data_IF_807746801288
#
_entry.id   IF_807746801288
#
_cell.length_a   1.000
_cell.length_b   1.000
_cell.length_c   1.000
_cell.angle_alpha   90.00
_cell.angle_beta   90.00
_cell.angle_gamma   90.00
#
_symmetry.space_group_name_H-M   'P 1'
#
loop_
_entity.id
_entity.type
_entity.pdbx_description
1 polymer ?
#
# COMPACT_ATOMS: atom_id res chain seq x y z
N UNK A 1 2.08 -14.26 -11.47
CA UNK A 1 1.94 -14.63 -10.42
C UNK A 1 1.27 -13.56 -9.34
N UNK A 2 -0.10 -13.95 -9.29
CA UNK A 2 -0.86 -13.45 -8.14
C UNK A 2 0.02 -13.06 -6.83
N UNK A 3 -0.23 -11.43 -6.62
CA UNK A 3 0.51 -11.21 -5.45
C UNK A 3 -0.22 -11.68 -3.87
N UNK A 4 -0.30 -13.22 -3.91
CA UNK A 4 -0.45 -14.10 -2.63
C UNK A 4 -0.18 -13.33 -1.34
N UNK A 5 0.67 -12.33 -1.28
CA UNK A 5 0.97 -11.43 0.16
C UNK A 5 0.01 -10.72 0.35
N UNK A 6 -1.23 -10.15 -0.92
CA UNK A 6 -2.33 -9.30 -0.63
C UNK A 6 -3.26 -9.44 0.20
N UNK A 7 -3.51 -10.79 0.67
CA UNK A 7 -4.57 -11.54 1.66
C UNK A 7 -3.56 -11.33 2.75
N UNK A 8 -2.85 -11.65 2.92
CA UNK A 8 -2.07 -11.82 4.16
C UNK A 8 -1.86 -10.81 5.04
N UNK A 9 -1.21 -9.17 4.00
CA UNK A 9 -1.27 -8.12 4.27
C UNK A 9 -2.38 -7.55 5.06
N UNK A 10 -3.49 -7.56 4.11
CA UNK A 10 -4.51 -7.46 5.17
C UNK A 10 -5.17 -7.97 6.29
N UNK A 11 -4.69 -9.26 6.14
CA UNK A 11 -5.12 -10.20 7.72
C UNK A 11 -4.23 -9.28 8.81
N UNK A 12 -3.08 -9.07 8.29
CA UNK A 12 -2.14 -8.57 9.45
C UNK A 12 -2.42 -6.97 9.52
N UNK A 13 -3.13 -6.44 9.51
CA UNK A 13 -3.44 -5.05 9.13
C UNK A 13 -4.52 -5.37 10.01
N UNK A 14 -5.80 -5.71 9.69
CA UNK A 14 -6.92 -6.40 10.81
C UNK A 14 -6.25 -6.51 12.13
N UNK A 15 -5.05 -7.79 12.12
CA UNK A 15 -5.21 -8.49 13.65
C UNK A 15 -4.34 -7.25 14.50
N UNK A 16 -3.45 -6.16 13.62
CA UNK A 16 -2.96 -5.32 14.36
C UNK A 16 -2.73 -4.17 14.73
N UNK A 17 -3.84 -3.78 13.49
CA UNK A 17 -3.85 -1.74 13.80
C UNK A 17 -5.73 -1.33 13.32
N UNK A 18 -6.64 -2.37 13.16
CA UNK A 18 -8.03 -1.77 13.66
C UNK A 18 -8.20 -3.12 14.44
N UNK A 19 -9.04 -3.02 15.93
CA UNK A 19 -9.43 -4.13 16.63
C UNK A 19 -11.09 -3.69 16.37
N UNK A 20 -11.63 -4.93 16.18
CA UNK A 20 -12.95 -5.01 16.20
C UNK A 20 -14.45 -4.34 17.13
N UNK A 21 -13.64 -4.19 18.22
CA UNK A 21 -14.17 -2.74 19.10
C UNK A 21 -14.35 -1.38 18.69
N UNK A 22 -13.69 -1.03 17.43
CA UNK A 22 -14.20 0.01 17.05
C UNK A 22 -15.17 0.26 16.15
N UNK A 23 -15.60 -0.65 15.57
CA UNK A 23 -16.61 -0.99 14.80
C UNK A 23 -17.88 -1.48 15.15
N UNK A 24 -18.23 -2.28 16.04
CA UNK A 24 -19.07 -3.10 16.91
C UNK A 24 -19.04 -4.24 17.04
N UNK A 25 -19.73 -5.12 17.94
CA UNK A 25 -19.54 -6.48 18.38
C UNK A 25 -19.23 -7.24 16.61
N UNK A 26 -18.49 -7.16 16.07
CA UNK A 26 -18.04 -8.16 15.02
C UNK A 26 -16.88 -9.43 15.64
N UNK A 27 -17.08 -10.72 15.12
CA UNK A 27 -16.78 -11.37 15.61
C UNK A 27 -15.07 -11.22 14.97
N UNK A 28 -13.98 -11.39 15.96
CA UNK A 28 -12.24 -11.36 15.55
C UNK A 28 -12.62 -12.46 13.79
N UNK A 29 -12.63 -13.63 13.91
CA UNK A 29 -12.09 -14.36 12.62
C UNK A 29 -13.24 -13.52 11.30
N UNK A 30 -14.40 -13.47 11.71
CA UNK A 30 -14.76 -12.53 10.49
C UNK A 30 -14.70 -11.39 9.98
N UNK A 31 -13.91 -10.61 10.95
CA UNK A 31 -13.03 -9.39 10.45
C UNK A 31 -11.63 -9.81 9.97
N UNK A 32 -11.07 -10.55 10.51
CA UNK A 32 -9.94 -10.65 9.89
C UNK A 32 -9.91 -11.29 8.29
N UNK A 33 -11.01 -12.37 8.34
CA UNK A 33 -11.47 -12.57 7.03
C UNK A 33 -12.17 -11.80 6.06
N UNK A 34 -12.67 -10.91 6.52
CA UNK A 34 -13.73 -9.39 5.89
C UNK A 34 -12.23 -8.63 5.19
N UNK A 35 -10.81 -8.66 6.15
CA UNK A 35 -9.91 -7.73 5.59
C UNK A 35 -9.00 -8.70 4.72
N UNK A 36 -8.94 -9.56 5.04
CA UNK A 36 -8.22 -10.73 3.94
C UNK A 36 -8.90 -10.44 2.24
N UNK A 37 -10.20 -10.66 2.41
CA UNK A 37 -11.20 -10.35 1.27
C UNK A 37 -11.39 -8.99 0.60
N UNK A 38 -10.92 -8.12 1.55
CA UNK A 38 -10.47 -6.75 1.07
C UNK A 38 -9.12 -6.35 0.94
N UNK A 39 -8.41 -6.84 1.47
CA UNK A 39 -6.97 -6.53 1.21
C UNK A 39 -6.66 -7.26 -0.32
N UNK A 40 -7.04 -8.35 -0.35
CA UNK A 40 -6.80 -9.06 -1.82
C UNK A 40 -7.88 -8.14 -2.77
N UNK A 41 -8.93 -7.84 -2.87
CA UNK A 41 -9.48 -6.84 -3.89
C UNK A 41 -9.02 -5.75 -4.09
N UNK A 42 -8.52 -4.59 -3.18
CA UNK A 42 -7.96 -3.75 -2.83
C UNK A 42 -6.40 -3.62 -3.26
N UNK A 43 -5.60 -4.61 -3.34
CA UNK A 43 -4.60 -4.84 -3.60
C UNK A 43 -4.41 -5.04 -5.01
N UNK A 44 -5.19 -5.94 -5.92
CA UNK A 44 -5.37 -5.73 -7.46
C UNK A 44 -5.67 -4.66 -7.20
N UNK A 45 -6.38 -3.79 -7.16
CA UNK A 45 -7.10 -2.63 -8.02
C UNK A 45 -5.74 -1.86 -7.71
N UNK A 46 -5.07 -1.37 -6.45
CA UNK A 46 -3.90 -0.61 -6.09
C UNK A 46 -2.81 -0.58 -7.09
N UNK A 47 -2.41 -2.17 -7.32
CA UNK A 47 -1.38 -2.53 -8.56
C UNK A 47 -1.80 -1.84 -9.92
N UNK A 48 -3.11 -2.30 -10.15
CA UNK A 48 -3.54 -1.77 -11.43
C UNK A 48 -3.65 -0.25 -11.94
N UNK A 49 -4.00 0.63 -10.53
CA UNK A 49 -4.46 1.84 -10.55
C UNK A 49 -2.96 2.81 -10.38
N UNK A 50 -2.22 2.34 -9.67
CA UNK A 50 -0.68 3.24 -9.51
C UNK A 50 0.68 2.51 -9.49
N UNK A 51 0.84 1.09 -9.44
CA UNK A 51 1.72 0.49 -9.66
C UNK A 51 2.03 0.32 -10.78
N UNK A 52 0.88 -0.02 -11.97
CA UNK A 52 1.50 -0.16 -13.47
C UNK A 52 1.96 1.08 -13.89
N UNK A 53 1.36 2.48 -13.81
CA UNK A 53 1.76 3.89 -14.13
C UNK A 53 2.90 4.50 -13.70
N UNK A 54 3.32 3.93 -11.92
CA UNK A 54 4.99 3.89 -11.55
C UNK A 54 5.64 3.13 -12.69
N UNK A 55 5.39 1.81 -12.66
CA UNK A 55 6.29 1.41 -13.50
C UNK A 55 6.27 1.93 -14.62
N UNK A 56 5.79 2.22 -15.22
CA UNK A 56 5.81 3.19 -16.77
C UNK A 56 6.76 4.27 -17.09
N UNK A 57 6.33 4.92 -15.73
CA UNK A 57 7.13 6.27 -15.19
C UNK A 57 8.29 5.70 -15.50
N UNK A 58 8.81 4.81 -14.11
CA UNK A 58 10.34 4.44 -13.91
C UNK A 58 10.80 3.84 -14.78
N UNK A 59 10.43 3.40 -15.90
CA UNK A 59 11.19 2.66 -16.85
C UNK A 59 11.06 3.79 -18.06
N UNK A 60 10.42 4.95 -18.30
CA UNK A 60 10.64 6.02 -18.93
C UNK A 60 11.68 6.71 -18.86
N UNK A 61 11.96 6.86 -17.36
CA UNK A 61 12.94 7.07 -16.80
C UNK A 61 14.16 6.86 -16.92
N UNK A 62 13.82 5.27 -17.34
CA UNK A 62 15.57 4.69 -17.40
C UNK A 62 16.17 4.10 -15.67
N UNK A 63 15.02 4.28 -14.59
CA UNK A 63 15.36 3.36 -13.68
C UNK A 63 15.02 2.20 -13.41
N UNK A 64 15.65 1.55 -13.90
CA UNK A 64 15.45 -0.29 -13.39
C UNK A 64 16.16 -0.88 -12.17
N UNK A 65 16.73 -0.10 -11.17
CA UNK A 65 17.08 -0.56 -10.02
C UNK A 65 15.82 -0.93 -9.22
N UNK A 66 16.56 -1.88 -8.10
CA UNK A 66 15.40 -2.34 -7.38
C UNK A 66 14.99 -0.95 -6.48
N UNK A 67 15.79 -0.12 -5.41
CA UNK A 67 16.06 0.37 -5.22
C UNK A 67 14.76 2.12 -5.56
N UNK A 68 15.10 1.97 -7.31
CA UNK A 68 14.01 2.95 -7.29
C UNK A 68 12.31 2.50 -7.06
N UNK A 69 12.67 1.35 -7.79
CA UNK A 69 11.29 0.68 -7.36
C UNK A 69 10.22 0.81 -6.02
N UNK A 70 11.34 0.29 -4.77
CA UNK A 70 11.58 0.27 -3.37
C UNK A 70 10.89 1.28 -3.19
N UNK A 71 11.59 2.53 -3.04
CA UNK A 71 11.28 4.14 -2.65
C UNK A 71 10.01 4.64 -3.87
N UNK A 72 9.96 4.27 -4.76
CA UNK A 72 8.49 5.08 -5.29
C UNK A 72 7.38 4.34 -4.85
N UNK A 73 7.28 2.81 -4.73
CA UNK A 73 6.10 2.62 -4.49
C UNK A 73 5.83 3.03 -2.58
N UNK A 74 7.08 2.36 -1.49
CA UNK A 74 7.10 3.08 -1.08
C UNK A 74 6.53 4.43 -0.76
N UNK A 75 6.70 5.51 -1.25
CA UNK A 75 6.22 7.14 -1.31
C UNK A 75 4.78 7.16 -2.08
N UNK A 76 4.64 6.34 -2.88
CA UNK A 76 3.37 6.74 -3.79
C UNK A 76 2.18 5.84 -2.32
N UNK A 77 2.31 4.93 -1.59
CA UNK A 77 1.80 4.13 -0.64
C UNK A 77 1.19 4.99 0.58
N UNK A 78 2.44 5.65 1.14
CA UNK A 78 2.37 6.83 1.92
C UNK A 78 1.36 8.54 1.28
N UNK A 79 1.43 8.30 0.13
CA UNK A 79 0.62 9.37 -0.48
C UNK A 79 -1.20 9.03 -0.18
N UNK A 80 -0.71 7.32 -0.87
CA UNK A 80 -2.55 6.97 -1.14
C UNK A 80 -2.98 7.09 0.38
N UNK A 81 -1.82 6.29 0.86
CA UNK A 81 -2.81 6.23 2.75
C UNK A 81 -2.94 7.61 3.30
N UNK A 82 -1.94 8.66 3.19
CA UNK A 82 -2.36 9.97 3.73
C UNK A 82 -3.44 10.60 3.02
N UNK A 83 -3.79 10.45 2.18
CA UNK A 83 -5.11 10.92 0.87
C UNK A 83 -6.57 10.14 1.63
N UNK A 84 -6.69 8.86 1.84
CA UNK A 84 -7.43 8.32 1.96
C UNK A 84 -7.92 8.13 3.40
N UNK A 85 -6.82 8.44 4.50
CA UNK A 85 -6.91 8.87 6.05
C UNK A 85 -7.33 10.15 5.94
N UNK A 86 -6.97 11.18 5.11
CA UNK A 86 -7.53 12.70 5.19
C UNK A 86 -9.23 12.50 4.90
N UNK A 87 -8.91 11.71 3.96
CA UNK A 87 -10.31 11.43 3.30
C UNK A 87 -11.47 11.62 4.16
N UNK A 88 -11.63 10.04 4.95
CA UNK A 88 -12.33 9.79 5.95
C UNK A 88 -12.77 10.58 7.09
N UNK A 89 -11.86 11.92 7.30
CA UNK A 89 -12.11 12.87 8.40
C UNK A 89 -12.55 14.28 7.47
N UNK A 90 -12.92 13.75 6.18
CA UNK A 90 -12.77 15.66 5.32
C UNK A 90 -14.30 15.88 5.82
N UNK A 91 -15.12 14.75 6.58
CA UNK A 91 -16.90 15.98 6.81
C UNK A 91 -16.42 16.45 7.97
N UNK A 92 -15.44 16.59 8.91
CA UNK A 92 -15.31 17.30 9.96
C UNK A 92 -14.81 18.74 9.78
N UNK A 93 -14.20 18.96 8.54
CA UNK A 93 -13.34 20.06 7.85
C UNK A 93 -11.93 19.80 7.69
N UNK A 94 -11.66 20.45 6.52
CA UNK A 94 -10.09 20.13 6.22
C UNK A 94 -9.09 19.70 7.16
N UNK A 95 -9.29 21.39 7.91
CA UNK A 95 -8.12 21.72 9.08
C UNK A 95 -8.34 20.39 10.22
N UNK A 96 -9.38 20.24 10.25
CA UNK A 96 -9.95 18.51 11.90
C UNK A 96 -8.65 17.86 10.98
N UNK A 97 -9.47 17.23 9.36
CA UNK A 97 -8.53 16.38 8.97
C UNK A 97 -6.98 16.54 9.28
N UNK A 98 -6.36 17.42 8.66
CA UNK A 98 -5.03 17.44 8.60
C UNK A 98 -4.47 17.65 10.25
N UNK A 99 -4.98 17.90 10.61
CA UNK A 99 -4.64 17.98 12.23
C UNK A 99 -4.24 16.69 12.87
N UNK A 100 -5.21 15.95 12.84
CA UNK A 100 -5.39 14.25 12.98
C UNK A 100 -4.41 13.48 12.39
N UNK A 101 -4.64 13.98 10.93
CA UNK A 101 -3.25 13.04 9.92
C UNK A 101 -2.00 13.90 10.61
N UNK A 102 -1.54 15.14 11.22
CA UNK A 102 -0.28 15.37 11.59
C UNK A 102 -0.03 14.97 12.98
N UNK A 103 -1.39 15.08 13.42
CA UNK A 103 -0.90 14.19 15.06
C UNK A 103 -0.69 12.81 14.81
N UNK A 104 -1.24 11.92 14.27
CA UNK A 104 -1.18 10.43 14.09
C UNK A 104 0.36 10.11 13.78
N UNK A 105 0.49 11.12 12.68
CA UNK A 105 1.88 10.78 11.80
C UNK A 105 3.15 11.07 13.48
N UNK A 106 2.58 11.96 14.29
CA UNK A 106 3.52 12.34 15.33
C UNK A 106 3.51 11.65 16.65
N UNK A 107 2.57 10.89 16.45
CA UNK A 107 1.77 10.30 18.39
C UNK A 107 1.94 8.65 17.80
N UNK A 108 2.14 8.38 16.61
CA UNK A 108 1.69 6.68 16.12
C UNK A 108 2.84 6.89 14.48
N UNK A 109 4.14 7.08 14.85
CA UNK A 109 4.78 7.24 13.35
C UNK A 109 4.53 5.88 13.24
N UNK A 110 4.66 4.72 13.44
CA UNK A 110 4.48 3.37 13.25
C UNK A 110 3.68 2.98 11.83
N UNK A 111 2.42 4.00 12.31
CA UNK A 111 1.48 3.59 11.12
C UNK A 111 1.69 3.98 9.84
N UNK A 112 2.26 5.31 9.60
CA UNK A 112 2.51 5.57 7.91
C UNK A 112 3.90 4.73 7.50
N UNK A 113 5.04 4.23 8.62
CA UNK A 113 5.60 3.15 8.17
C UNK A 113 5.88 2.48 7.63
N UNK A 114 4.02 1.53 8.47
CA UNK A 114 4.05 0.36 8.43
C UNK A 114 3.75 0.09 6.74
N UNK A 115 2.27 1.31 6.42
CA UNK A 115 2.19 1.55 5.25
C UNK A 115 2.86 1.61 4.31
N UNK A 116 3.92 2.44 4.18
CA UNK A 116 5.14 2.08 3.23
C UNK A 116 5.80 1.12 3.26
N UNK A 117 6.12 0.61 4.35
CA UNK A 117 6.43 -0.82 3.98
C UNK A 117 5.73 -1.93 3.30
N UNK A 118 4.75 -2.07 3.49
CA UNK A 118 3.48 -2.94 2.15
C UNK A 118 3.86 -2.23 1.12
N UNK A 119 4.06 -0.63 0.86
CA UNK A 119 4.28 0.14 -0.28
C UNK A 119 4.96 -0.62 -1.34
N UNK A 120 6.76 -0.47 -0.26
CA UNK A 120 7.94 -1.35 -1.13
C UNK A 120 7.70 -2.62 -1.41
N UNK A 121 6.96 -3.63 -0.38
CA UNK A 121 7.13 -4.81 -0.98
C UNK A 121 6.60 -5.19 -2.20
N UNK A 122 5.61 -4.65 -2.37
CA UNK A 122 4.89 -4.31 -3.61
C UNK A 122 5.36 -3.73 -4.87
N UNK A 123 6.46 -2.82 -4.57
CA UNK A 123 7.62 -2.13 -5.20
C UNK A 123 8.53 -3.42 -5.73
N UNK A 124 9.45 -4.18 -4.69
CA UNK A 124 10.21 -5.26 -5.00
C UNK A 124 9.43 -6.46 -6.16
N UNK A 125 8.08 -6.81 -5.38
CA UNK A 125 7.39 -7.93 -5.91
C UNK A 125 7.70 -7.41 -7.40
N UNK A 126 7.07 -6.63 -8.52
CA UNK A 126 6.96 -5.63 -9.44
C UNK A 126 8.09 -5.73 -10.00
N UNK A 127 9.07 -5.12 -9.61
CA UNK A 127 10.81 -5.61 -10.20
C UNK A 127 11.07 -6.87 -9.89
N UNK A 128 10.72 -7.49 -9.59
CA UNK A 128 10.94 -9.35 -9.88
C UNK A 128 10.37 -10.06 -10.63
N UNK A 129 9.23 -9.11 -10.89
CA UNK A 129 7.79 -10.10 -12.11
C UNK A 129 8.90 -9.39 -13.08
N UNK A 130 8.62 -7.83 -13.19
CA UNK A 130 9.03 -6.75 -14.45
C UNK A 130 10.13 -7.58 -14.97
N UNK A 131 11.35 -7.80 -13.98
CA UNK A 131 12.61 -7.48 -14.44
C UNK A 131 13.67 -6.95 -14.93
N UNK A 132 13.00 -5.22 -15.05
CA UNK A 132 13.39 -4.24 -16.01
C UNK A 132 15.26 -4.27 -16.46
N UNK A 133 15.76 -4.73 -15.41
CA UNK A 133 17.55 -5.26 -15.26
C UNK A 133 17.54 -6.23 -16.61
N UNK A 134 17.01 -6.35 -16.68
CA UNK A 134 17.65 -8.10 -17.64
C UNK A 134 17.24 -7.32 -19.19
N UNK A 135 18.20 -6.86 -20.04
CA UNK A 135 18.21 -6.78 -21.41
C UNK A 135 17.52 -7.86 -22.30
N UNK A 136 16.60 -7.42 -23.25
CA UNK A 136 15.72 -8.49 -24.31
C UNK A 136 16.92 -9.19 -24.64
N UNK A 137 17.04 -10.82 -24.61
CA UNK A 137 18.08 -11.57 -25.22
C UNK A 137 17.96 -11.10 -26.66
N UNK A 138 18.98 -10.53 -27.67
CA UNK A 138 18.93 -10.20 -29.00
C UNK A 138 18.99 -11.87 -29.22
N UNK A 139 17.83 -12.90 -29.64
CA UNK A 139 18.10 -13.69 -30.59
C UNK A 139 18.03 -12.75 -31.76
N UNK A 140 19.54 -12.93 -32.36
CA UNK A 140 20.08 -13.18 -33.62
C UNK A 140 20.42 -14.39 -34.43
#
# INVERSE_FOLDING_TARGET
MAPLWAPFAGAIIAAFFWHPSDLGNVDPGTWILMAAMFGALYGYAAILAVGLPAHILLKRWGHRSVWAYLTTFFVCELIIWAAVYTASYASNGPGVALSILAGTIVDHPGRPIFFGLVGAVVGVTFWMIARPDRKPSSIS
#
